data_IF_406839026852
#
_entry.id   IF_406839026852
#
_cell.length_a   1.000
_cell.length_b   1.000
_cell.length_c   1.000
_cell.angle_alpha   90.00
_cell.angle_beta   90.00
_cell.angle_gamma   90.00
#
_symmetry.space_group_name_H-M   'P 1'
#
loop_
_entity.id
_entity.type
_entity.pdbx_description
1 polymer ?
#
# COMPACT_ATOMS: atom_id res chain seq x y z
N UNK A 1 -75.77 2.90 -1.56
CA UNK A 1 -76.00 3.54 -0.82
C UNK A 1 -74.67 4.49 0.19
N UNK A 2 -74.27 5.60 -0.17
CA UNK A 2 -73.79 6.59 0.61
C UNK A 2 -72.11 6.19 0.75
N UNK A 3 -71.68 6.57 0.54
CA UNK A 3 -70.23 8.35 0.28
C UNK A 3 -70.76 9.00 1.61
N UNK A 4 -69.21 8.65 2.48
CA UNK A 4 -68.31 10.13 2.69
C UNK A 4 -67.05 9.65 2.71
N UNK A 5 -65.94 10.14 2.14
CA UNK A 5 -65.39 11.93 2.52
C UNK A 5 -64.61 12.05 3.35
N UNK A 6 -63.72 12.01 3.36
CA UNK A 6 -62.65 12.73 4.96
C UNK A 6 -60.96 11.86 4.24
N UNK A 7 -60.57 13.01 3.38
CA UNK A 7 -59.31 14.28 3.54
C UNK A 7 -58.76 14.59 4.39
N UNK A 8 -57.44 14.41 4.03
CA UNK A 8 -56.25 14.89 4.94
C UNK A 8 -55.10 14.45 4.52
N UNK A 9 -54.33 15.28 3.29
CA UNK A 9 -54.24 16.77 3.49
C UNK A 9 -52.44 16.06 4.12
N UNK A 10 -51.51 16.41 3.48
CA UNK A 10 -50.30 16.72 3.43
C UNK A 10 -49.14 17.05 4.32
N UNK A 11 -48.22 16.31 4.88
CA UNK A 11 -47.01 16.26 5.57
C UNK A 11 -45.85 15.94 4.70
N UNK A 12 -45.45 16.98 3.43
CA UNK A 12 -43.94 17.29 3.19
C UNK A 12 -43.12 17.60 4.33
N UNK A 13 -42.39 16.72 5.03
CA UNK A 13 -41.52 17.42 6.18
C UNK A 13 -40.43 17.83 4.91
N UNK A 14 -40.23 18.88 5.19
CA UNK A 14 -39.19 20.15 4.68
C UNK A 14 -37.83 19.90 5.39
N UNK A 15 -36.67 18.86 5.62
CA UNK A 15 -35.67 19.37 6.77
C UNK A 15 -34.78 20.09 5.91
N UNK A 16 -35.24 21.52 6.01
CA UNK A 16 -34.22 22.69 5.47
C UNK A 16 -33.89 23.07 6.87
N UNK A 17 -32.93 22.95 7.23
CA UNK A 17 -31.87 24.00 8.59
C UNK A 17 -30.63 24.11 8.29
N UNK A 18 -30.42 24.97 8.49
CA UNK A 18 -29.13 25.61 7.70
C UNK A 18 -28.04 25.36 8.92
N UNK A 19 -26.55 24.79 8.13
CA UNK A 19 -25.42 24.69 8.48
C UNK A 19 -24.76 25.66 8.12
N UNK A 20 -25.10 26.97 8.58
CA UNK A 20 -23.83 28.03 8.47
C UNK A 20 -23.76 28.64 9.55
N UNK A 21 -22.25 28.34 9.84
CA UNK A 21 -21.59 28.61 10.62
C UNK A 21 -20.03 28.34 10.73
N UNK A 22 -18.61 29.09 9.80
CA UNK A 22 -17.20 29.83 11.02
C UNK A 22 -16.22 27.86 10.31
N UNK A 23 -16.26 28.08 8.95
CA UNK A 23 -15.37 27.80 8.34
C UNK A 23 -14.26 29.18 8.85
N UNK A 24 -13.68 29.01 9.94
CA UNK A 24 -12.13 29.35 10.56
C UNK A 24 -11.41 28.24 10.45
N UNK A 25 -10.80 28.37 9.59
CA UNK A 25 -8.93 28.84 10.03
C UNK A 25 -8.23 27.09 10.01
N UNK A 26 -8.66 26.76 9.05
CA UNK A 26 -7.33 25.47 8.38
C UNK A 26 -6.16 25.88 7.41
N UNK A 27 -6.03 27.48 7.32
CA UNK A 27 -4.96 27.56 6.37
C UNK A 27 -3.83 27.67 7.28
N UNK A 28 -3.22 26.30 7.27
CA UNK A 28 -1.65 26.24 8.76
C UNK A 28 -0.88 24.85 7.83
N UNK A 29 -0.97 24.60 6.63
CA UNK A 29 0.04 23.85 6.21
C UNK A 29 0.61 24.38 4.58
N UNK A 30 0.69 25.10 4.81
CA UNK A 30 1.69 26.18 3.33
C UNK A 30 2.99 25.39 3.51
N UNK A 31 3.04 24.69 2.83
CA UNK A 31 4.11 23.75 2.73
C UNK A 31 4.80 25.30 1.73
N UNK A 32 5.81 25.83 2.31
CA UNK A 32 6.63 26.57 2.58
C UNK A 32 7.10 26.23 0.92
N UNK A 33 6.72 26.99 -0.57
CA UNK A 33 7.99 27.03 -1.73
C UNK A 33 8.67 27.93 -1.43
N UNK A 34 9.93 27.56 -1.94
CA UNK A 34 11.36 28.63 -1.80
C UNK A 34 10.53 29.99 -2.51
N UNK A 35 10.49 31.17 -2.19
CA UNK A 35 10.46 32.30 -3.00
C UNK A 35 12.01 32.62 -3.85
N UNK A 36 11.54 32.16 -4.73
CA UNK A 36 12.86 32.80 -6.00
C UNK A 36 12.84 33.95 -6.30
N UNK A 37 14.00 34.46 -4.87
CA UNK A 37 14.45 35.90 -5.35
C UNK A 37 15.19 35.97 -6.23
N UNK A 38 14.91 36.90 -7.31
CA UNK A 38 16.11 37.32 -8.58
C UNK A 38 17.53 37.46 -7.77
N UNK A 39 17.83 36.56 -8.79
CA UNK A 39 19.71 36.48 -8.80
C UNK A 39 20.04 36.88 -10.39
N UNK A 40 21.14 37.34 -10.32
CA UNK A 40 21.22 38.17 -11.73
C UNK A 40 22.13 36.54 -12.60
N UNK A 41 21.65 37.10 -14.29
CA UNK A 41 22.13 36.23 -14.94
C UNK A 41 23.25 35.90 -15.19
N UNK A 42 23.91 35.34 -14.58
CA UNK A 42 25.20 34.60 -14.71
C UNK A 42 25.01 33.14 -15.62
N UNK A 43 25.60 33.64 -16.72
CA UNK A 43 26.37 32.34 -17.92
C UNK A 43 26.96 31.08 -17.14
N UNK A 44 25.76 30.35 -16.64
CA UNK A 44 26.66 28.64 -16.41
C UNK A 44 26.28 28.05 -17.58
N UNK A 45 27.01 27.82 -18.17
CA UNK A 45 27.79 26.56 -19.10
C UNK A 45 26.94 25.92 -18.15
N UNK A 46 25.78 25.01 -18.34
CA UNK A 46 25.51 23.39 -17.55
C UNK A 46 26.11 22.87 -18.28
N UNK A 47 26.69 22.05 -17.38
CA UNK A 47 27.70 21.02 -17.56
C UNK A 47 26.52 19.88 -17.73
N UNK A 48 25.74 19.43 -18.28
CA UNK A 48 24.90 18.18 -18.59
C UNK A 48 25.43 17.10 -18.10
N UNK A 49 25.64 16.98 -16.98
CA UNK A 49 26.64 15.55 -16.48
C UNK A 49 25.65 14.76 -16.55
N UNK A 50 25.11 13.68 -17.40
CA UNK A 50 24.53 12.85 -17.65
C UNK A 50 24.34 11.34 -16.49
N UNK A 51 24.01 11.97 -15.54
CA UNK A 51 23.50 10.93 -14.77
C UNK A 51 22.80 9.74 -14.90
N UNK A 52 23.86 8.84 -15.21
CA UNK A 52 23.27 7.04 -15.76
C UNK A 52 22.20 7.20 -14.87
N UNK A 53 21.01 6.69 -15.68
CA UNK A 53 20.23 6.31 -14.93
C UNK A 53 20.02 5.27 -15.09
N UNK A 54 20.06 4.25 -13.61
CA UNK A 54 20.68 3.19 -13.46
C UNK A 54 18.90 2.66 -13.56
N UNK A 55 18.68 1.54 -14.50
CA UNK A 55 17.51 1.06 -14.92
C UNK A 55 17.27 0.25 -13.55
N UNK A 56 16.56 0.94 -12.85
CA UNK A 56 16.47 -0.05 -11.53
C UNK A 56 15.57 -0.76 -11.80
N UNK A 57 15.64 -2.30 -12.10
CA UNK A 57 14.92 -3.20 -11.95
C UNK A 57 13.15 -3.36 -11.42
N UNK A 58 12.61 -3.20 -12.18
CA UNK A 58 11.29 -3.35 -11.49
C UNK A 58 10.85 -3.99 -10.69
N UNK A 59 10.80 -3.48 -9.20
CA UNK A 59 10.26 -4.59 -8.39
C UNK A 59 9.91 -5.91 -8.21
N UNK A 60 8.49 -5.64 -9.28
CA UNK A 60 8.17 -6.98 -9.00
C UNK A 60 7.96 -7.49 -10.62
N UNK A 61 8.28 -7.49 -11.37
CA UNK A 61 8.63 -7.69 -12.56
C UNK A 61 8.33 -6.63 -13.90
N UNK A 62 8.33 -7.05 -15.74
CA UNK A 62 8.09 -6.04 -16.72
C UNK A 62 6.70 -6.28 -16.67
N UNK A 63 5.38 -7.05 -15.77
CA UNK A 63 3.89 -7.27 -16.17
C UNK A 63 3.44 -6.79 -15.02
N UNK A 64 4.43 -6.28 -13.82
CA UNK A 64 3.49 -5.30 -12.96
C UNK A 64 3.50 -3.85 -13.60
N UNK A 65 2.01 -3.59 -12.85
CA UNK A 65 1.72 -1.71 -13.54
C UNK A 65 2.79 -0.54 -13.18
N UNK A 66 3.05 0.33 -13.54
CA UNK A 66 3.59 1.34 -13.03
C UNK A 66 3.02 1.91 -11.79
N UNK A 67 4.35 2.10 -10.94
CA UNK A 67 4.05 2.72 -9.76
C UNK A 67 3.46 4.63 -9.58
N UNK A 68 3.69 4.50 -10.96
CA UNK A 68 3.10 5.96 -11.67
C UNK A 68 1.29 5.93 -12.28
N UNK A 69 0.99 4.44 -11.92
CA UNK A 69 -0.47 4.64 -12.38
C UNK A 69 -1.41 4.65 -11.34
N UNK A 70 -2.28 6.00 -11.84
CA UNK A 70 -3.57 6.37 -10.79
C UNK A 70 -4.33 5.68 -10.43
N UNK A 71 -4.79 5.86 -9.14
CA UNK A 71 -5.82 4.85 -8.59
C UNK A 71 -7.47 5.86 -9.47
N UNK A 72 -8.27 5.16 -9.37
CA UNK A 72 -10.13 5.64 -9.74
C UNK A 72 -10.31 6.40 -9.27
N UNK A 73 -10.78 7.42 -9.22
CA UNK A 73 -11.09 8.92 -8.58
C UNK A 73 -12.64 8.23 -7.68
N UNK A 74 -13.23 7.32 -7.79
CA UNK A 74 -13.91 6.45 -6.73
C UNK A 74 -13.63 5.02 -6.96
N UNK A 75 -13.60 4.35 -5.40
CA UNK A 75 -13.45 2.70 -5.72
C UNK A 75 -12.74 2.31 -4.71
N UNK A 76 -13.76 1.10 -4.35
CA UNK A 76 -13.28 0.68 -2.41
C UNK A 76 -12.23 -0.67 -3.41
N UNK A 77 -11.51 -0.36 -2.34
CA UNK A 77 -10.43 -1.60 -2.98
C UNK A 77 -9.77 -2.28 -1.52
N UNK A 78 -9.26 -3.61 -1.29
CA UNK A 78 -8.97 -4.25 -0.48
C UNK A 78 -7.32 -4.30 -0.12
N UNK A 79 -6.63 -4.01 1.10
CA UNK A 79 -5.10 -4.00 1.03
C UNK A 79 -4.71 -5.47 0.42
N UNK A 80 -5.54 -6.47 -0.07
CA UNK A 80 -4.87 -7.42 -0.46
C UNK A 80 -5.14 -7.22 -2.44
N UNK A 81 -6.27 -6.85 -2.67
CA UNK A 81 -6.45 -6.50 -3.87
C UNK A 81 -5.03 -5.08 -4.38
N UNK A 82 -5.32 -4.30 -3.99
CA UNK A 82 -4.05 -3.39 -4.33
C UNK A 82 -2.52 -3.85 -4.21
N UNK A 83 -2.33 -4.80 -3.28
CA UNK A 83 -0.90 -5.03 -3.55
C UNK A 83 -0.83 -6.73 -4.35
N UNK A 84 -2.04 -6.99 -4.74
CA UNK A 84 -2.11 -8.06 -6.00
C UNK A 84 -1.89 -7.64 -7.45
N UNK A 85 -2.86 -6.63 -7.44
CA UNK A 85 -2.64 -5.97 -9.14
C UNK A 85 -1.76 -5.25 -9.10
N UNK A 86 -1.52 -3.95 -8.18
CA UNK A 86 -0.83 -3.07 -8.52
C UNK A 86 0.21 -2.84 -7.15
N UNK A 87 0.96 -4.00 -7.01
CA UNK A 87 2.22 -4.24 -6.41
C UNK A 87 3.07 -3.18 -6.44
N UNK A 88 3.11 -2.57 -6.92
CA UNK A 88 4.46 -1.08 -7.28
C UNK A 88 3.89 -0.34 -6.75
N UNK A 89 2.87 0.16 -6.56
CA UNK A 89 1.73 1.16 -5.22
C UNK A 89 2.32 1.48 -3.64
N UNK A 90 3.47 -0.14 -3.80
CA UNK A 90 4.20 0.53 -2.50
C UNK A 90 5.05 1.56 -2.32
N UNK A 91 5.31 2.32 -3.80
CA UNK A 91 6.24 3.26 -3.82
C UNK A 91 4.86 4.22 -3.31
N UNK A 92 4.23 3.95 -3.32
CA UNK A 92 3.28 5.38 -2.89
C UNK A 92 3.37 5.94 -1.01
N UNK A 93 3.55 6.93 -0.57
CA UNK A 93 3.43 6.96 1.02
C UNK A 93 1.85 6.98 0.99
N UNK A 94 0.93 7.34 0.82
CA UNK A 94 -0.51 6.99 0.97
C UNK A 94 -1.07 5.96 1.21
N UNK A 95 -0.44 4.55 0.13
CA UNK A 95 -0.78 3.49 0.28
C UNK A 95 0.14 2.72 1.61
N UNK A 96 1.04 3.11 1.46
CA UNK A 96 1.79 2.56 2.70
C UNK A 96 1.78 2.94 3.91
N UNK A 97 1.21 4.44 4.23
CA UNK A 97 0.43 5.18 5.52
C UNK A 97 -0.40 3.95 5.80
N UNK A 98 -1.56 4.06 4.85
CA UNK A 98 -2.89 3.19 4.53
C UNK A 98 -2.56 2.13 5.34
N UNK A 99 -1.68 1.02 4.37
CA UNK A 99 -1.61 -0.32 5.35
C UNK A 99 -0.73 -0.23 7.01
N UNK A 100 -0.15 0.52 7.33
CA UNK A 100 0.52 0.48 8.17
C UNK A 100 -0.21 1.13 9.51
N UNK A 101 -1.26 2.05 9.04
CA UNK A 101 -2.05 2.77 10.26
C UNK A 101 -2.60 1.13 10.56
N UNK A 102 -3.57 0.81 9.40
CA UNK A 102 -4.86 -0.66 9.69
C UNK A 102 -3.95 -1.68 10.12
N UNK A 103 -2.82 -1.65 10.98
CA UNK A 103 -2.03 -2.82 11.59
C UNK A 103 -1.13 -3.13 10.43
N UNK A 104 -0.88 -3.30 9.36
CA UNK A 104 -0.29 -3.96 8.43
C UNK A 104 1.39 -3.95 8.74
N UNK A 105 1.90 -5.26 8.53
CA UNK A 105 3.33 -5.50 8.95
C UNK A 105 4.47 -5.67 7.57
N UNK A 106 5.68 -5.73 7.85
CA UNK A 106 6.75 -6.28 6.88
C UNK A 106 5.85 -7.60 6.31
N UNK A 107 5.64 -8.39 7.62
CA UNK A 107 5.18 -9.64 7.56
C UNK A 107 3.74 -10.28 6.80
N UNK A 108 2.64 -9.60 6.73
CA UNK A 108 1.66 -9.44 6.28
C UNK A 108 1.88 -9.07 5.02
N UNK A 109 2.27 -7.77 4.87
CA UNK A 109 2.57 -7.66 2.78
C UNK A 109 3.29 -8.14 2.46
N UNK A 110 4.71 -8.86 2.93
CA UNK A 110 5.39 -9.77 2.02
C UNK A 110 4.58 -11.09 1.80
N UNK A 111 3.60 -11.07 3.19
CA UNK A 111 3.11 -12.98 2.50
C UNK A 111 1.67 -12.88 1.48
N UNK A 112 1.15 -11.73 1.40
CA UNK A 112 0.28 -11.23 0.08
C UNK A 112 0.75 -11.64 -1.39
N UNK A 113 1.78 -10.26 -1.13
CA UNK A 113 2.50 -10.04 -2.46
C UNK A 113 3.30 -11.42 -2.72
N UNK A 114 4.00 -12.23 -2.41
CA UNK A 114 4.54 -13.43 -2.47
C UNK A 114 3.44 -15.12 -2.52
N UNK A 115 2.07 -14.36 -2.26
CA UNK A 115 1.27 -15.28 -2.23
C UNK A 115 0.90 -14.95 -3.87
N UNK A 116 0.01 -14.09 -3.91
CA UNK A 116 -0.92 -13.65 -5.26
C UNK A 116 0.20 -13.74 -6.43
N UNK A 117 1.40 -13.01 -6.38
CA UNK A 117 2.45 -12.62 -7.44
C UNK A 117 3.34 -13.80 -7.65
N UNK A 118 3.56 -13.87 -8.98
CA UNK A 118 4.86 -14.69 -9.37
C UNK A 118 6.08 -13.75 -9.43
N UNK A 119 6.95 -13.59 -8.60
CA UNK A 119 8.05 -12.52 -9.03
C UNK A 119 9.43 -13.44 -9.54
N UNK A 120 10.18 -13.13 -10.38
CA UNK A 120 11.09 -14.50 -10.68
C UNK A 120 12.20 -14.81 -9.89
N UNK A 121 12.36 -13.52 -8.90
CA UNK A 121 13.33 -13.99 -7.58
C UNK A 121 12.51 -13.93 -6.18
N UNK A 122 10.56 -13.95 -6.13
CA UNK A 122 10.69 -13.90 -4.60
C UNK A 122 11.08 -12.52 -4.28
N UNK A 123 10.27 -11.63 -3.61
CA UNK A 123 10.31 -10.48 -2.90
C UNK A 123 10.60 -10.60 -1.78
N UNK A 124 11.76 -10.62 -1.06
CA UNK A 124 12.09 -10.57 -0.07
C UNK A 124 11.34 -9.68 0.99
N UNK A 125 11.38 -10.28 2.40
CA UNK A 125 11.35 -9.33 3.23
C UNK A 125 11.99 -8.14 3.88
N UNK A 126 13.26 -8.26 3.74
CA UNK A 126 14.38 -7.25 3.70
C UNK A 126 13.75 -6.17 2.32
N UNK A 127 13.72 -6.41 1.40
CA UNK A 127 13.69 -5.78 0.14
C UNK A 127 11.87 -4.65 0.80
N UNK A 128 10.92 -5.54 1.04
CA UNK A 128 10.10 -4.94 1.36
C UNK A 128 10.22 -3.88 2.29
N UNK A 129 10.58 -4.44 3.87
CA UNK A 129 10.78 -2.78 4.55
C UNK A 129 11.37 -2.13 3.93
N UNK A 130 12.73 -1.95 2.99
CA UNK A 130 13.52 -1.18 2.60
C UNK A 130 13.04 -0.50 1.42
N UNK A 131 11.82 -0.99 0.72
CA UNK A 131 11.08 -0.12 -0.24
C UNK A 131 9.86 1.11 0.49
N UNK A 132 9.72 0.43 1.71
CA UNK A 132 8.16 1.19 1.85
C UNK A 132 9.29 2.22 3.21
N UNK A 133 10.22 1.94 3.66
CA UNK A 133 11.23 2.91 4.34
C UNK A 133 11.39 3.72 3.63
N UNK A 134 12.31 3.80 2.28
CA UNK A 134 12.45 5.19 0.86
C UNK A 134 11.08 5.49 0.63
N UNK A 135 9.81 4.66 0.46
CA UNK A 135 8.50 5.55 -0.08
C UNK A 135 8.50 6.70 1.14
N UNK A 136 8.37 6.63 2.76
CA UNK A 136 7.69 6.97 3.39
C UNK A 136 9.01 8.44 3.21
N UNK A 137 10.30 8.45 3.39
CA UNK A 137 11.53 8.84 3.45
C UNK A 137 11.14 10.19 2.18
N UNK A 138 10.94 9.49 1.01
CA UNK A 138 11.13 10.20 -0.03
C UNK A 138 9.43 11.42 0.09
N UNK A 139 8.62 11.04 0.94
CA UNK A 139 7.52 11.83 1.26
C UNK A 139 7.55 12.82 2.35
N UNK A 140 8.70 12.97 3.24
CA UNK A 140 9.06 14.02 3.97
C UNK A 140 8.84 13.20 5.55
N UNK A 141 8.53 11.38 5.93
CA UNK A 141 8.94 11.11 6.80
C UNK A 141 10.16 10.45 6.89
N UNK A 142 10.45 11.73 7.75
CA UNK A 142 12.25 11.31 8.14
C UNK A 142 12.73 10.58 9.12
N UNK A 143 12.96 9.93 9.38
CA UNK A 143 13.31 8.76 10.42
C UNK A 143 12.48 7.55 10.64
N UNK A 144 11.72 7.77 9.21
CA UNK A 144 9.90 6.85 9.84
C UNK A 144 10.33 5.22 9.99
N UNK A 145 10.19 4.53 10.26
CA UNK A 145 10.02 3.21 10.50
C UNK A 145 8.39 2.51 11.03
N UNK A 146 8.49 1.20 10.57
CA UNK A 146 7.07 0.74 10.96
C UNK A 146 6.92 0.86 12.68
N UNK A 147 7.90 0.59 13.57
CA UNK A 147 7.76 0.32 14.65
C UNK A 147 7.62 2.00 15.30
N UNK A 148 7.91 3.33 14.90
CA UNK A 148 7.88 4.39 15.04
C UNK A 148 6.65 5.51 14.19
N UNK A 149 5.80 4.47 13.77
CA UNK A 149 4.87 4.74 13.18
C UNK A 149 4.21 5.80 13.58
N UNK A 150 3.52 5.31 14.57
CA UNK A 150 2.46 6.07 15.79
C UNK A 150 2.44 7.17 16.11
N UNK A 151 3.96 7.31 16.35
CA UNK A 151 4.54 9.13 15.93
C UNK A 151 3.88 10.53 15.02
N UNK A 152 3.44 9.72 13.92
CA UNK A 152 3.10 10.60 12.47
C UNK A 152 1.82 10.02 12.66
N UNK A 153 1.32 9.00 12.83
CA UNK A 153 -0.60 8.34 12.77
C UNK A 153 -1.13 9.41 14.45
N UNK A 154 -0.40 9.56 15.52
CA UNK A 154 -1.20 9.92 16.75
C UNK A 154 -2.20 11.58 16.18
N UNK A 155 -1.33 12.23 15.24
CA UNK A 155 -2.01 13.30 14.58
C UNK A 155 -3.13 13.44 13.47
N UNK A 156 -3.06 11.83 13.22
CA UNK A 156 -4.15 12.22 12.32
C UNK A 156 -5.20 10.91 12.60
N UNK A 157 -4.90 10.58 13.94
CA UNK A 157 -5.52 9.26 14.36
C UNK A 157 -7.28 9.81 14.72
N UNK A 158 -7.53 11.15 15.50
CA UNK A 158 -8.82 11.69 15.04
C UNK A 158 -9.62 11.70 14.25
N UNK A 159 -8.88 11.57 13.29
CA UNK A 159 -9.71 11.78 11.49
C UNK A 159 -9.50 10.33 10.95
N UNK A 160 -8.74 9.54 11.16
CA UNK A 160 -8.34 8.18 10.55
C UNK A 160 -9.83 7.73 10.38
N UNK A 161 -10.64 7.18 9.24
CA UNK A 161 -11.33 5.89 9.56
C UNK A 161 -10.85 4.51 8.63
N UNK A 162 -10.44 3.75 10.05
CA UNK A 162 -10.09 2.63 9.20
C UNK A 162 -10.78 1.58 8.22
N UNK A 163 -12.10 1.81 8.41
CA UNK A 163 -13.20 1.32 7.66
C UNK A 163 -13.39 1.56 5.95
N UNK A 164 -12.78 2.63 5.98
CA UNK A 164 -12.03 3.60 4.88
C UNK A 164 -11.75 2.23 3.59
N UNK A 165 -11.75 2.04 2.82
CA UNK A 165 -11.35 1.27 1.85
C UNK A 165 -10.68 2.18 0.31
N UNK A 166 -11.89 3.37 0.07
CA UNK A 166 -12.05 4.23 -0.95
C UNK A 166 -10.68 4.37 -1.55
N UNK A 167 -9.96 4.41 -2.68
CA UNK A 167 -8.88 4.99 -2.85
C UNK A 167 -8.77 5.81 -3.57
N UNK A 168 -10.08 7.11 -3.30
CA UNK A 168 -9.85 7.90 -4.71
C UNK A 168 -9.21 9.30 -4.08
N UNK A 169 -8.66 9.44 -2.64
CA UNK A 169 -8.09 10.06 -2.13
C UNK A 169 -6.88 9.69 -2.68
N UNK A 170 -5.87 8.81 -2.65
CA UNK A 170 -4.75 8.12 -2.81
C UNK A 170 -3.86 8.97 -3.61
N UNK A 171 -2.80 9.47 -3.39
CA UNK A 171 -1.79 10.17 -4.05
C UNK A 171 -0.97 8.99 -5.30
N UNK A 172 -0.99 9.58 -6.72
CA UNK A 172 0.25 9.07 -7.40
C UNK A 172 1.80 9.42 -7.08
N UNK A 173 2.75 8.29 -7.30
CA UNK A 173 3.91 8.58 -6.77
C UNK A 173 5.11 9.61 -8.03
N UNK A 174 4.66 10.36 -8.71
CA UNK A 174 4.67 11.15 -9.83
C UNK A 174 3.89 11.97 -10.33
N UNK A 175 4.66 13.27 -10.78
CA UNK A 175 3.76 14.39 -11.48
C UNK A 175 3.19 13.86 -12.91
N UNK A 176 3.76 13.05 -13.38
CA UNK A 176 3.51 12.22 -14.70
C UNK A 176 2.63 11.14 -14.22
N UNK A 177 1.73 11.18 -14.36
CA UNK A 177 1.03 9.51 -14.70
C UNK A 177 1.06 9.02 -15.73
N UNK A 178 1.45 7.45 -15.16
CA UNK A 178 1.51 6.41 -16.24
C UNK A 178 -0.13 6.73 -17.11
N UNK A 179 0.08 5.98 -18.49
CA UNK A 179 -1.07 5.89 -19.04
C UNK A 179 -2.23 5.08 -18.17
N UNK A 180 -3.55 4.89 -19.12
CA UNK A 180 -3.99 3.73 -18.98
C UNK A 180 -3.28 2.00 -19.51
N UNK A 181 -4.31 1.22 -18.38
CA UNK A 181 -3.42 -0.11 -18.83
C UNK A 181 -4.73 -1.01 -19.00
N UNK A 182 -5.00 -1.89 -19.71
CA UNK A 182 -6.08 -2.58 -20.02
C UNK A 182 -6.30 -3.79 -18.71
N UNK A 183 -7.35 -3.87 -17.94
CA UNK A 183 -7.55 -4.85 -16.88
C UNK A 183 -7.32 -6.14 -17.17
N UNK A 184 -7.35 -6.98 -17.78
CA UNK A 184 -6.34 -7.74 -18.20
C UNK A 184 -5.07 -8.43 -17.92
N UNK A 185 -4.57 -7.02 -18.29
CA UNK A 185 -2.85 -7.02 -17.73
C UNK A 185 -2.61 -7.03 -16.78
N UNK A 186 -3.57 -6.22 -15.82
CA UNK A 186 -3.76 -6.28 -14.12
C UNK A 186 -3.38 -7.77 -13.77
N UNK A 187 -3.97 -8.71 -14.18
CA UNK A 187 -4.10 -10.21 -14.24
C UNK A 187 -2.50 -10.75 -14.28
N UNK A 188 -1.69 -10.13 -15.09
CA UNK A 188 -0.61 -11.13 -15.37
C UNK A 188 0.34 -11.22 -14.51
N UNK A 189 1.20 -11.96 -14.47
CA UNK A 189 1.75 -12.14 -13.30
C UNK A 189 1.06 -12.92 -12.15
N UNK A 190 -0.82 -12.77 -12.25
CA UNK A 190 -1.49 -12.93 -10.96
C UNK A 190 -0.91 -14.44 -10.98
N UNK A 191 -0.58 -15.12 -9.57
CA UNK A 191 -0.42 -16.63 -9.23
C UNK A 191 -1.42 -16.95 -8.52
N UNK A 192 -2.62 -16.28 -7.94
CA UNK A 192 -3.80 -16.64 -7.43
C UNK A 192 -4.71 -15.24 -7.07
N UNK A 193 -6.13 -15.36 -7.42
CA UNK A 193 -6.92 -14.38 -7.55
C UNK A 193 -6.98 -14.28 -5.77
N UNK A 194 -7.64 -12.65 -5.35
CA UNK A 194 -7.68 -12.90 -4.21
C UNK A 194 -9.55 -13.10 -4.31
N UNK A 195 -10.00 -13.75 -2.71
CA UNK A 195 -10.90 -14.50 -2.45
C UNK A 195 -11.67 -14.05 -1.38
N UNK A 196 -12.83 -14.09 -1.85
CA UNK A 196 -14.19 -13.68 -0.69
C UNK A 196 -13.65 -12.95 0.10
N UNK A 197 -13.30 -12.67 1.61
CA UNK A 197 -13.11 -11.39 1.98
C UNK A 197 -11.61 -10.69 1.83
N UNK A 198 -11.43 -10.87 1.04
CA UNK A 198 -9.39 -10.04 0.46
C UNK A 198 -9.81 -10.10 -0.74
N UNK A 199 -11.45 -10.23 -1.24
CA UNK A 199 -11.91 -9.89 -2.69
C UNK A 199 -13.21 -8.49 -2.70
N UNK A 200 -12.99 -7.46 -3.51
CA UNK A 200 -13.72 -6.25 -3.37
C UNK A 200 -13.97 -6.20 -5.44
N UNK A 201 -13.83 -5.17 -5.39
CA UNK A 201 -14.61 -4.60 -6.94
C UNK A 201 -13.19 -4.96 -7.78
N UNK A 202 -12.63 -4.24 -7.38
CA UNK A 202 -11.16 -4.75 -8.91
C UNK A 202 -10.87 -6.17 -8.98
N UNK A 203 -11.15 -7.23 -8.53
CA UNK A 203 -10.90 -8.81 -8.81
C UNK A 203 -11.18 -8.72 -9.27
N UNK A 204 -12.87 -8.98 -8.85
CA UNK A 204 -14.34 -8.91 -10.14
C UNK A 204 -13.95 -8.41 -11.69
N UNK A 205 -13.29 -7.07 -11.49
CA UNK A 205 -12.99 -6.54 -12.90
C UNK A 205 -12.39 -7.16 -13.79
N UNK A 206 -10.96 -7.74 -13.18
CA UNK A 206 -9.95 -8.15 -13.39
C UNK A 206 -10.53 -9.54 -14.30
N UNK A 207 -11.33 -10.69 -13.08
CA UNK A 207 -12.18 -11.41 -13.92
C UNK A 207 -12.81 -11.39 -14.90
N UNK A 208 -13.71 -10.63 -14.74
CA UNK A 208 -14.52 -10.32 -16.13
C UNK A 208 -13.77 -9.89 -17.04
N UNK A 209 -12.53 -9.21 -17.33
CA UNK A 209 -11.96 -8.81 -18.42
C UNK A 209 -10.82 -10.20 -19.48
N UNK A 210 -10.44 -10.92 -18.02
CA UNK A 210 -9.77 -12.49 -18.39
C UNK A 210 -10.84 -12.86 -19.04
N UNK A 211 -12.13 -13.44 -18.45
CA UNK A 211 -13.01 -14.32 -18.88
C UNK A 211 -13.56 -13.83 -20.12
N UNK A 212 -13.46 -12.10 -20.57
CA UNK A 212 -14.05 -11.56 -22.14
C UNK A 212 -13.13 -10.99 -22.79
N UNK A 213 -11.80 -11.29 -23.07
CA UNK A 213 -10.89 -10.73 -23.73
C UNK A 213 -11.34 -10.39 -25.18
N UNK A 214 -12.62 -10.36 -25.37
CA UNK A 214 -12.79 -9.46 -26.62
C UNK A 214 -13.24 -7.80 -26.25
N UNK A 215 -13.52 -7.63 -25.02
CA UNK A 215 -13.68 -6.30 -24.74
C UNK A 215 -12.12 -5.73 -23.80
N UNK A 216 -11.88 -4.91 -24.57
CA UNK A 216 -10.56 -3.92 -23.90
C UNK A 216 -11.28 -2.53 -22.80
N UNK A 217 -11.31 -3.07 -21.92
CA UNK A 217 -11.48 -1.92 -20.48
C UNK A 217 -9.87 -1.61 -20.34
N UNK A 218 -10.12 0.03 -19.92
CA UNK A 218 -8.72 0.28 -19.13
C UNK A 218 -8.92 0.80 -18.02
N UNK A 219 -8.03 0.71 -16.82
CA UNK A 219 -7.45 0.96 -15.69
C UNK A 219 -7.18 2.17 -16.01
N UNK A 220 -6.85 3.56 -15.33
CA UNK A 220 -8.24 3.16 -14.05
C UNK A 220 -9.63 3.98 -15.00
N UNK A 221 -9.65 4.39 -15.72
CA UNK A 221 -10.02 4.95 -17.08
C UNK A 221 -11.50 4.91 -17.07
N UNK A 222 -11.89 3.61 -17.51
CA UNK A 222 -13.27 3.03 -17.50
C UNK A 222 -13.47 2.11 -16.51
N UNK A 223 -13.27 2.45 -14.90
CA UNK A 223 -13.26 1.98 -13.67
C UNK A 223 -14.86 1.82 -13.31
N UNK A 224 -15.40 3.11 -13.21
CA UNK A 224 -16.55 2.85 -13.11
C UNK A 224 -17.86 2.65 -13.97
N UNK A 225 -17.18 2.78 -14.94
CA UNK A 225 -18.35 2.15 -16.11
C UNK A 225 -18.32 0.58 -16.52
N UNK A 226 -17.28 -0.39 -16.25
CA UNK A 226 -17.05 -1.52 -15.96
C UNK A 226 -17.95 -1.76 -14.55
N UNK A 227 -17.65 -1.00 -13.32
CA UNK A 227 -18.23 -1.64 -11.79
C UNK A 227 -19.44 -1.38 -12.33
N UNK A 228 -20.22 -0.94 -12.75
CA UNK A 228 -21.85 -0.64 -13.08
C UNK A 228 -22.24 -1.73 -14.41
N UNK A 229 -21.30 -1.91 -15.15
CA UNK A 229 -21.88 -3.07 -15.68
C UNK A 229 -21.64 -4.54 -15.01
N UNK A 230 -21.02 -4.66 -14.42
CA UNK A 230 -20.60 -5.80 -13.65
C UNK A 230 -21.83 -5.97 -12.21
N UNK A 231 -22.27 -5.38 -12.31
CA UNK A 231 -23.77 -5.43 -11.44
C UNK A 231 -22.96 -4.35 -9.97
N UNK A 232 -22.60 -3.44 -10.37
CA UNK A 232 -22.29 -2.09 -9.02
C UNK A 232 -21.27 -2.61 -7.65
N UNK A 233 -20.64 -1.46 -7.38
CA UNK A 233 -19.74 -1.83 -6.40
C UNK A 233 -20.15 -2.82 -5.12
N UNK A 234 -19.53 -4.01 -4.74
CA UNK A 234 -19.52 -5.07 -3.97
C UNK A 234 -19.51 -4.51 -2.77
N UNK A 235 -20.93 -5.02 -1.80
CA UNK A 235 -21.09 -4.93 -0.48
C UNK A 235 -19.87 -5.20 0.51
N UNK A 236 -19.25 -3.98 1.30
CA UNK A 236 -18.23 -3.99 2.45
C UNK A 236 -18.42 -4.50 3.90
N UNK A 237 -18.23 -5.75 3.48
CA UNK A 237 -18.37 -6.61 5.16
C UNK A 237 -17.16 -6.00 6.00
N UNK A 238 -17.24 -5.79 7.28
CA UNK A 238 -16.01 -6.03 8.94
C UNK A 238 -15.03 -6.67 7.81
N UNK A 239 -15.38 -7.62 7.52
CA UNK A 239 -13.85 -8.68 7.16
C UNK A 239 -13.26 -8.24 5.90
N UNK A 240 -13.58 -7.07 5.22
CA UNK A 240 -12.73 -6.87 3.95
C UNK A 240 -12.11 -5.14 4.35
N UNK A 241 -12.18 -4.38 5.73
CA UNK A 241 -11.31 -3.89 5.98
C UNK A 241 -10.00 -4.39 6.28
N UNK A 242 -8.81 -3.45 5.86
CA UNK A 242 -7.59 -3.52 6.31
C UNK A 242 -7.76 -4.15 7.15
N UNK A 243 -7.75 -3.55 8.26
CA UNK A 243 -7.27 -4.44 9.90
C UNK A 243 -7.55 -5.81 9.71
N UNK A 244 -8.75 -6.20 9.03
CA UNK A 244 -9.20 -7.51 8.95
C UNK A 244 -8.35 -8.65 8.78
N UNK A 245 -8.41 -7.64 7.10
CA UNK A 245 -7.42 -8.36 6.30
C UNK A 245 -6.32 -9.14 6.50
N UNK A 246 -5.44 -7.57 6.66
CA UNK A 246 -3.88 -7.67 7.17
C UNK A 246 -3.79 -8.60 8.85
N UNK A 247 -4.65 -8.41 9.62
CA UNK A 247 -4.73 -9.38 11.01
C UNK A 247 -4.56 -10.66 10.60
N UNK A 248 -5.31 -11.06 9.24
CA UNK A 248 -5.38 -12.84 8.77
C UNK A 248 -4.02 -13.02 7.88
N UNK A 249 -3.58 -12.08 7.18
CA UNK A 249 -2.20 -12.59 7.03
C UNK A 249 -0.73 -12.26 7.27
N UNK A 250 -0.97 -11.71 8.72
CA UNK A 250 0.50 -11.45 9.44
C UNK A 250 1.62 -12.99 9.71
N UNK A 251 0.33 -14.08 9.76
CA UNK A 251 1.24 -14.78 10.05
C UNK A 251 1.07 -16.45 9.29
N UNK A 252 0.71 -15.80 7.68
CA UNK A 252 0.18 -16.91 7.02
C UNK A 252 1.89 -17.12 6.11
N UNK A 253 2.60 -17.90 5.91
CA UNK A 253 3.42 -18.44 5.11
C UNK A 253 3.21 -18.21 3.59
N UNK A 254 4.11 -17.50 2.79
CA UNK A 254 3.53 -17.26 1.26
C UNK A 254 3.87 -18.64 0.87
N UNK A 255 3.56 -19.04 -0.24
CA UNK A 255 3.28 -20.21 -1.23
C UNK A 255 4.24 -20.15 -1.52
N UNK A 256 5.59 -21.22 -1.59
CA UNK A 256 6.89 -21.48 -2.26
C UNK A 256 6.94 -20.87 -4.03
N UNK A 257 7.79 -19.96 -4.31
CA UNK A 257 8.14 -19.68 -5.27
C UNK A 257 7.94 -21.26 -6.80
N UNK A 258 6.87 -20.55 -7.67
CA UNK A 258 6.84 -21.88 -8.73
C UNK A 258 8.49 -21.95 -9.39
N UNK A 259 9.33 -22.83 -9.70
CA UNK A 259 10.69 -23.23 -10.32
C UNK A 259 10.24 -22.07 -11.02
N UNK A 260 11.15 -21.81 -11.69
CA UNK A 260 11.38 -20.28 -12.78
C UNK A 260 11.57 -21.48 -13.95
N UNK A 261 10.55 -21.47 -14.68
CA UNK A 261 10.22 -21.75 -16.40
C UNK A 261 10.75 -21.09 -16.80
N UNK A 262 12.26 -21.11 -16.73
CA UNK A 262 13.61 -20.52 -17.67
C UNK A 262 12.82 -20.56 -18.69
N UNK A 263 12.16 -19.62 -19.29
CA UNK A 263 11.69 -19.75 -20.73
C UNK A 263 13.41 -20.57 -21.66
N UNK A 264 13.46 -20.91 -22.03
CA UNK A 264 14.69 -21.50 -22.96
C UNK A 264 15.14 -19.67 -23.37
N UNK A 265 15.88 -19.68 -23.22
CA UNK A 265 16.43 -18.23 -23.73
C UNK A 265 16.47 -18.20 -25.36
N UNK A 266 15.80 -18.22 -26.30
CA UNK A 266 15.79 -18.62 -27.63
C UNK A 266 16.83 -17.87 -28.40
N UNK A 267 18.09 -18.71 -28.22
CA UNK A 267 18.97 -18.47 -28.74
C UNK A 267 18.91 -17.59 -29.56
N UNK A 268 19.53 -16.16 -29.38
CA UNK A 268 19.21 -15.60 -30.34
C UNK A 268 21.07 -15.81 -31.09
N UNK A 269 20.55 -17.21 -31.93
CA UNK A 269 22.39 -17.35 -32.50
C UNK A 269 22.53 -16.84 -33.47
N UNK A 270 21.40 -16.11 -34.20
CA UNK A 270 22.00 -15.29 -35.45
C UNK A 270 22.66 -13.94 -35.72
N UNK A 271 22.55 -13.15 -34.02
CA UNK A 271 23.31 -11.91 -35.03
C UNK A 271 24.82 -11.58 -34.17
N UNK A 272 25.70 -12.42 -33.65
CA UNK A 272 27.05 -12.29 -33.70
C UNK A 272 27.73 -11.82 -35.10
N UNK A 273 27.37 -11.05 -35.39
CA UNK A 273 28.25 -9.93 -36.96
C UNK A 273 29.20 -9.78 -36.12
N UNK A 274 30.86 -10.53 -36.83
CA UNK A 274 31.82 -10.21 -36.12
C UNK A 274 32.13 -8.52 -36.11
N UNK A 275 32.11 -7.54 -35.24
CA UNK A 275 32.60 -6.07 -34.79
C UNK A 275 33.89 -6.38 -35.03
N UNK A 276 35.07 -6.20 -35.63
CA UNK A 276 35.85 -5.95 -35.84
C UNK A 276 36.35 -4.86 -34.76
N UNK A 277 36.86 -5.65 -33.79
CA UNK A 277 37.90 -4.08 -32.61
C UNK A 277 38.78 -3.72 -33.45
N UNK A 278 38.42 -2.47 -33.95
CA UNK A 278 39.65 -1.49 -34.25
C UNK A 278 40.04 -1.78 -33.07
N UNK A 279 41.14 -1.47 -33.07
CA UNK A 279 42.11 -1.31 -31.85
C UNK A 279 42.75 -0.30 -31.76
N UNK A 280 42.22 0.82 -30.92
CA UNK A 280 42.89 2.25 -30.26
C UNK A 280 43.17 2.39 -28.98
N UNK A 281 44.87 1.98 -28.88
CA UNK A 281 45.77 1.66 -28.07
C UNK A 281 46.00 2.81 -27.10
N UNK A 282 45.58 2.94 -25.96
CA UNK A 282 45.09 4.09 -25.54
C UNK A 282 46.71 3.85 -24.25
N UNK A 283 47.37 4.57 -24.60
CA UNK A 283 48.86 5.00 -23.55
C UNK A 283 48.22 5.13 -21.96
N UNK A 284 48.73 4.20 -21.31
CA UNK A 284 48.79 4.34 -19.81
C UNK A 284 49.69 4.91 -19.25
N UNK A 285 49.21 6.21 -19.00
CA UNK A 285 49.94 7.59 -18.19
C UNK A 285 49.97 7.49 -16.50
N UNK A 286 50.99 6.53 -16.70
CA UNK A 286 50.92 6.17 -14.89
C UNK A 286 51.81 8.18 -14.14
N UNK A 287 50.98 8.42 -13.31
CA UNK A 287 51.22 9.49 -12.53
C UNK A 287 51.11 9.06 -11.00
N UNK A 288 51.88 8.61 -10.20
CA UNK A 288 52.25 8.12 -8.91
C UNK A 288 52.47 10.09 -8.09
N UNK A 289 51.26 10.16 -7.12
CA UNK A 289 52.06 11.24 -6.02
C UNK A 289 51.52 10.28 -4.81
N UNK A 290 52.66 10.61 -4.03
CA UNK A 290 52.69 10.22 -2.17
C UNK A 290 52.05 11.12 -1.62
N UNK A 291 50.25 11.33 -1.40
CA UNK A 291 49.88 11.87 -0.33
C UNK A 291 50.32 11.55 1.08
N UNK A 292 50.39 12.79 2.30
CA UNK A 292 50.73 12.54 3.25
C UNK A 292 49.70 11.28 4.02
N UNK A 293 50.08 10.50 4.76
CA UNK A 293 49.55 9.49 5.97
C UNK A 293 49.37 10.53 7.61
N UNK A 294 47.81 10.86 7.18
CA UNK A 294 47.20 11.02 8.63
C UNK A 294 47.18 10.04 9.70
N UNK A 295 48.20 10.16 10.68
CA UNK A 295 48.05 9.62 12.29
C UNK A 295 46.61 9.59 12.67
N UNK A 296 45.79 8.49 13.07
CA UNK A 296 44.37 9.30 13.79
C UNK A 296 44.91 8.61 15.55
N UNK A 297 45.10 9.46 15.97
CA UNK A 297 45.71 9.59 17.49
C UNK A 297 44.74 9.06 18.50
N UNK A 298 44.43 7.74 19.10
CA UNK A 298 43.56 7.05 19.51
C UNK A 298 43.01 7.71 20.92
N UNK A 299 41.73 8.26 21.49
CA UNK A 299 41.69 8.55 22.43
C UNK A 299 40.99 7.82 23.51
N UNK A 300 41.02 7.25 24.71
CA UNK A 300 40.74 6.82 25.19
C UNK A 300 39.36 7.14 26.15
N UNK A 301 37.53 6.34 25.77
CA UNK A 301 36.61 6.47 26.54
C UNK A 301 36.71 5.50 27.37
N UNK A 302 36.52 6.13 28.55
CA UNK A 302 36.29 4.89 30.02
C UNK A 302 36.09 5.27 31.27
N UNK A 303 34.68 5.58 30.93
CA UNK A 303 33.69 5.94 32.38
C UNK A 303 32.61 5.41 32.28
N UNK A 304 32.46 3.80 32.79
CA UNK A 304 31.06 3.21 33.12
C UNK A 304 30.29 4.25 33.94
N UNK A 305 28.91 4.47 33.46
CA UNK A 305 27.87 4.52 35.01
C UNK A 305 27.82 3.17 35.25
N UNK A 306 27.86 3.17 36.58
CA UNK A 306 27.09 2.30 37.30
C UNK A 306 25.62 2.13 37.25
N UNK A 307 24.92 1.42 36.71
CA UNK A 307 23.22 0.82 36.64
C UNK A 307 23.00 -0.27 37.94
N UNK A 308 22.49 0.66 39.31
CA UNK A 308 21.90 -0.20 40.11
C UNK A 308 21.07 -1.28 40.10
N UNK A 309 21.01 -2.60 40.49
CA UNK A 309 20.16 -3.44 40.91
C UNK A 309 19.14 -3.09 41.33
N UNK A 310 17.80 -2.94 40.29
CA UNK A 310 16.89 -3.88 41.46
C UNK A 310 15.97 -4.66 40.90
N UNK A 311 16.21 -5.62 41.96
CA UNK A 311 15.89 -6.94 42.49
C UNK A 311 14.09 -6.96 42.05
N UNK A 312 13.51 -8.05 40.48
CA UNK A 312 12.19 -8.39 40.62
C UNK A 312 12.01 -9.75 40.78
N UNK A 313 11.57 -9.72 41.53
CA UNK A 313 11.23 -11.39 41.94
C UNK A 313 9.93 -12.08 41.10
N UNK A 314 10.04 -12.86 40.60
CA UNK A 314 9.07 -13.27 39.61
C UNK A 314 9.38 -14.75 40.40
N UNK A 315 8.67 -15.06 40.85
CA UNK A 315 7.98 -16.34 41.29
C UNK A 315 7.13 -17.30 40.12
N UNK A 316 7.95 -18.57 39.86
CA UNK A 316 7.08 -19.71 39.53
C UNK A 316 6.09 -20.43 40.12
N UNK A 317 5.52 -20.17 39.67
CA UNK A 317 4.39 -21.36 39.94
C UNK A 317 3.83 -22.42 38.52
N UNK A 318 4.42 -23.39 38.54
CA UNK A 318 3.69 -24.55 37.58
C UNK A 318 2.88 -24.97 39.03
N UNK A 319 1.77 -25.72 38.01
CA UNK A 319 0.39 -26.24 38.65
C UNK A 319 -0.26 -27.14 37.58
N UNK A 320 0.33 -28.06 37.27
CA UNK A 320 -0.71 -29.16 36.50
C UNK A 320 -1.99 -29.33 37.17
N UNK A 321 -3.43 -29.18 36.28
CA UNK A 321 -4.31 -30.28 36.18
C UNK A 321 -4.81 -30.37 35.11
N UNK A 322 -4.30 -31.92 34.69
CA UNK A 322 -5.64 -32.76 33.57
C UNK A 322 -6.75 -33.13 34.21
N UNK A 323 -7.36 -32.92 33.61
CA UNK A 323 -9.13 -33.70 33.28
C UNK A 323 -9.88 -33.75 33.13
N UNK A 324 -10.20 -34.23 31.86
CA UNK A 324 -11.46 -34.58 31.30
C UNK A 324 -12.97 -33.68 31.15
N UNK A 325 -13.53 -34.00 29.99
CA UNK A 325 -14.44 -34.17 29.38
C UNK A 325 -16.03 -33.05 29.43
N UNK A 326 -16.50 -33.44 28.51
CA UNK A 326 -17.89 -32.93 28.00
C UNK A 326 -19.00 -31.85 29.19
N UNK A 327 -19.26 -30.84 28.64
CA UNK A 327 -20.87 -30.44 28.50
C UNK A 327 -20.87 -29.16 27.76
N UNK A 328 -22.03 -29.91 26.69
CA UNK A 328 -22.91 -28.83 25.90
C UNK A 328 -23.72 -28.20 27.37
N UNK A 329 -24.37 -26.72 26.93
CA UNK A 329 -25.35 -25.94 27.61
C UNK A 329 -25.65 -24.96 26.25
N UNK A 330 -26.59 -24.78 25.82
CA UNK A 330 -27.09 -23.81 24.56
C UNK A 330 -26.89 -22.40 25.27
N UNK A 331 -27.27 -21.77 23.98
CA UNK A 331 -27.70 -20.21 24.50
C UNK A 331 -28.80 -20.19 24.31
N UNK A 332 -29.65 -19.51 25.29
CA UNK A 332 -30.95 -19.24 25.14
C UNK A 332 -30.64 -17.53 25.17
N UNK A 333 -31.83 -17.21 24.12
CA UNK A 333 -32.15 -16.05 23.78
C UNK A 333 -33.05 -14.89 24.65
N UNK A 334 -32.65 -14.29 25.53
CA UNK A 334 -33.55 -13.41 26.19
C UNK A 334 -34.47 -12.64 25.46
N UNK A 335 -35.45 -12.63 25.20
CA UNK A 335 -36.77 -11.64 24.50
C UNK A 335 -36.61 -10.79 25.90
N UNK A 336 -36.66 -9.39 25.36
CA UNK A 336 -36.94 -7.71 25.77
C UNK A 336 -38.22 -7.60 25.34
N UNK A 337 -39.46 -7.77 26.05
CA UNK A 337 -40.73 -7.65 25.84
C UNK A 337 -40.81 -6.10 26.73
N UNK A 338 -40.50 -5.34 25.76
CA UNK A 338 -41.30 -3.49 26.50
C UNK A 338 -42.78 -3.31 26.02
N UNK A 339 -43.16 -3.14 27.31
CA UNK A 339 -44.87 -2.25 27.48
C UNK A 339 -44.62 -1.10 27.51
N UNK A 340 -45.63 -0.84 26.60
CA UNK A 340 -46.02 0.98 26.85
C UNK A 340 -47.00 1.00 27.82
N UNK A 341 -47.10 1.80 29.11
CA UNK A 341 -48.31 2.15 29.32
C UNK A 341 -48.63 3.15 28.71
N UNK A 342 -50.00 2.92 28.48
CA UNK A 342 -50.99 4.29 28.52
C UNK A 342 -51.52 4.33 29.81
N UNK A 343 -51.85 6.19 30.23
CA UNK A 343 -52.52 6.86 31.52
C UNK A 343 -53.05 7.98 30.42
N UNK A 344 -54.10 8.11 31.25
CA UNK A 344 -55.49 8.42 31.01
C UNK A 344 -55.76 9.77 30.10
#
# INVERSE_FOLDING_TARGET
>A
MARKHGQNEDAVFACRMHCSQSVKHLDKYHFLRPTLSDHPLHNMVSTITTRRIRNSRPSFGGAAPSSTIPFPRKGNMTAVEILTFLPNSIDCADVVYRLISNGGSRKSIYAIVNTHRNSRAGWSLSWCGKTMYKTMAKAGYTDWTITRHGQWHDQQKSTWDEGKLDVGDLRTTSDEPAGDVPFSELGENVRAMPEVNDALDLTRMVQYCLENAGDVWLYPRDYEELLQLIGGPAQIGKENVDRAVLKRWENKKPRPALPSTERPLQEVEGMMGTRKRSGVARRTSRNTTPGPSLQIKATPTGTKPQMSAAQSTLKDTAGESEIRDELSIPYTRAEVSVTVGGSP
#
